data_IF_636234272097
#
_entry.id   IF_636234272097
#
_cell.length_a   1.000
_cell.length_b   1.000
_cell.length_c   1.000
_cell.angle_alpha   90.00
_cell.angle_beta   90.00
_cell.angle_gamma   90.00
#
_symmetry.space_group_name_H-M   'P 1'
#
loop_
_entity.id
_entity.type
_entity.pdbx_description
1 polymer ?
#
# COMPACT_ATOMS: atom_id res chain seq x y z
N UNK A 1 -10.08 -24.47 -14.97
CA UNK A 1 -11.05 -23.84 -15.97
C UNK A 1 -12.94 -24.50 -15.77
N UNK A 2 -13.48 -23.65 -15.64
CA UNK A 2 -14.73 -24.02 -15.75
C UNK A 2 -15.57 -23.86 -17.26
N UNK A 3 -16.15 -24.71 -17.89
CA UNK A 3 -16.54 -24.28 -18.89
C UNK A 3 -17.54 -23.44 -19.27
N UNK A 4 -17.40 -22.29 -19.87
CA UNK A 4 -18.21 -21.15 -19.82
C UNK A 4 -19.02 -21.49 -20.89
N UNK A 5 -19.96 -22.55 -20.74
CA UNK A 5 -20.72 -22.75 -21.36
C UNK A 5 -22.21 -23.18 -21.22
N UNK A 6 -23.78 -22.51 -21.42
CA UNK A 6 -24.47 -22.68 -20.72
C UNK A 6 -25.23 -24.06 -20.18
N UNK A 7 -25.22 -24.14 -19.62
CA UNK A 7 -26.26 -25.56 -19.16
C UNK A 7 -27.63 -25.42 -19.39
N UNK A 8 -27.83 -26.39 -20.23
CA UNK A 8 -29.48 -26.24 -20.48
C UNK A 8 -30.16 -27.51 -19.89
N UNK A 9 -31.05 -27.48 -18.35
CA UNK A 9 -31.79 -28.27 -17.89
C UNK A 9 -33.14 -28.66 -18.92
N UNK A 10 -33.40 -29.44 -19.92
CA UNK A 10 -34.42 -30.04 -20.63
C UNK A 10 -35.16 -31.20 -19.71
N UNK A 11 -36.04 -31.03 -19.76
CA UNK A 11 -37.17 -32.29 -19.05
C UNK A 11 -38.02 -32.21 -19.91
N UNK A 12 -38.77 -33.49 -20.55
CA UNK A 12 -39.50 -32.92 -22.43
C UNK A 12 -39.22 -32.65 -23.38
N UNK A 13 -37.81 -32.16 -23.47
CA UNK A 13 -38.00 -31.34 -24.74
C UNK A 13 -38.05 -29.79 -24.49
N UNK A 14 -38.32 -29.63 -23.55
CA UNK A 14 -38.57 -27.86 -23.15
C UNK A 14 -37.56 -27.96 -22.26
N UNK A 15 -36.67 -26.68 -22.79
CA UNK A 15 -35.38 -26.28 -21.86
C UNK A 15 -36.00 -25.16 -20.71
N UNK A 16 -36.14 -25.95 -19.46
CA UNK A 16 -36.76 -25.27 -17.98
C UNK A 16 -35.74 -24.26 -17.52
N UNK A 17 -34.29 -24.13 -17.62
CA UNK A 17 -33.40 -23.54 -16.90
C UNK A 17 -32.65 -23.49 -17.92
N UNK A 18 -32.44 -22.07 -18.33
CA UNK A 18 -31.03 -21.46 -19.02
C UNK A 18 -30.05 -20.60 -18.28
N UNK A 19 -29.16 -21.60 -17.33
CA UNK A 19 -28.34 -20.70 -16.33
C UNK A 19 -26.91 -20.13 -17.25
N UNK A 20 -27.12 -18.26 -17.60
CA UNK A 20 -26.34 -17.67 -18.23
C UNK A 20 -25.12 -17.69 -16.62
N UNK A 21 -23.83 -18.16 -17.33
CA UNK A 21 -22.70 -18.08 -16.61
C UNK A 21 -22.69 -16.50 -16.19
N UNK A 22 -22.20 -16.45 -14.96
CA UNK A 22 -22.32 -15.24 -14.51
C UNK A 22 -20.88 -14.73 -14.93
N UNK A 23 -20.83 -13.82 -15.58
CA UNK A 23 -19.82 -13.53 -16.25
C UNK A 23 -19.01 -11.87 -14.85
N UNK A 24 -18.37 -12.89 -14.27
CA UNK A 24 -17.36 -12.68 -13.46
C UNK A 24 -16.69 -11.48 -13.72
N UNK A 25 -16.86 -10.11 -13.91
CA UNK A 25 -16.01 -9.39 -14.73
C UNK A 25 -14.22 -9.45 -13.35
N UNK A 26 -13.64 -9.98 -13.64
CA UNK A 26 -12.57 -9.61 -12.81
C UNK A 26 -11.88 -8.24 -12.59
N UNK A 27 -12.16 -7.45 -11.80
CA UNK A 27 -11.62 -5.98 -11.64
C UNK A 27 -10.18 -5.81 -11.69
N UNK A 28 -9.54 -7.17 -10.83
CA UNK A 28 -8.35 -6.62 -11.31
C UNK A 28 -7.38 -8.19 -11.37
N UNK A 29 -6.50 -8.35 -12.06
CA UNK A 29 -6.59 -9.20 -12.79
C UNK A 29 -4.50 -9.32 -12.64
N UNK A 30 -3.82 -10.08 -11.50
CA UNK A 30 -2.83 -10.15 -11.65
C UNK A 30 -1.84 -10.55 -12.70
N UNK A 31 -2.22 -11.64 -13.49
CA UNK A 31 -1.75 -12.57 -14.53
C UNK A 31 -1.41 -11.51 -15.53
N UNK A 32 -2.70 -10.79 -16.08
CA UNK A 32 -2.99 -9.96 -17.11
C UNK A 32 -2.69 -8.43 -16.58
N UNK A 33 -2.37 -8.14 -15.61
CA UNK A 33 -2.14 -6.74 -15.29
C UNK A 33 -3.40 -5.46 -15.45
N UNK A 34 -4.76 -6.66 -15.50
CA UNK A 34 -5.80 -5.83 -16.19
C UNK A 34 -6.50 -4.93 -14.70
N UNK A 35 -6.46 -4.11 -14.70
CA UNK A 35 -7.23 -3.45 -13.55
C UNK A 35 -6.41 -2.81 -12.54
N UNK A 36 -5.23 -2.89 -12.76
CA UNK A 36 -3.87 -2.29 -11.97
C UNK A 36 -3.84 -0.94 -11.60
N UNK A 37 -3.50 0.04 -10.86
CA UNK A 37 -3.36 1.11 -10.36
C UNK A 37 -2.35 1.61 -9.62
N UNK A 38 -1.50 2.32 -10.76
CA UNK A 38 -0.20 3.37 -10.27
C UNK A 38 -0.49 4.28 -8.94
N UNK A 39 -1.89 4.47 -9.42
CA UNK A 39 -2.72 5.93 -8.55
C UNK A 39 -2.56 5.43 -6.70
N UNK A 40 -3.74 4.65 -6.88
CA UNK A 40 -4.03 3.98 -5.41
C UNK A 40 -2.88 3.82 -4.79
N UNK A 41 -1.60 3.16 -5.07
CA UNK A 41 -0.67 2.98 -3.59
C UNK A 41 0.56 4.11 -3.77
N UNK A 42 0.19 4.97 -5.12
CA UNK A 42 1.16 6.63 -4.48
C UNK A 42 0.01 7.56 -3.72
N UNK A 43 -0.75 7.65 -3.70
CA UNK A 43 -1.66 7.89 -2.55
C UNK A 43 -1.73 7.31 -1.51
N UNK A 44 -1.95 6.04 -0.85
CA UNK A 44 -2.19 5.39 0.17
C UNK A 44 -0.89 5.91 0.64
N UNK A 45 0.24 5.06 0.45
CA UNK A 45 1.44 5.39 1.13
C UNK A 45 1.48 6.47 1.58
N UNK A 46 1.49 8.15 1.20
CA UNK A 46 1.71 9.16 2.07
C UNK A 46 0.40 9.44 2.60
N UNK A 47 -0.81 9.29 2.20
CA UNK A 47 -1.74 9.45 3.45
C UNK A 47 -1.53 8.17 4.92
N UNK A 48 -1.27 7.69 4.82
CA UNK A 48 -0.97 6.30 5.42
C UNK A 48 0.28 7.07 6.59
N UNK A 49 1.41 7.61 6.01
CA UNK A 49 2.40 8.42 6.39
C UNK A 49 2.02 9.26 7.33
N UNK A 50 0.81 10.19 6.80
CA UNK A 50 0.35 11.52 7.38
C UNK A 50 -0.65 11.07 8.32
N UNK A 51 -1.23 10.42 8.23
CA UNK A 51 -2.28 10.00 9.50
C UNK A 51 -1.56 9.27 10.61
N UNK A 52 -0.17 8.21 10.44
CA UNK A 52 0.44 7.57 11.44
C UNK A 52 1.23 8.76 12.09
N UNK A 53 1.51 9.98 11.74
CA UNK A 53 2.48 11.13 11.91
C UNK A 53 1.25 11.44 13.29
N UNK A 54 -0.05 11.92 13.12
CA UNK A 54 -0.90 12.14 13.20
C UNK A 54 -1.30 11.79 14.75
N UNK A 55 -1.74 10.68 14.01
CA UNK A 55 -1.41 10.13 15.81
C UNK A 55 -0.28 9.73 16.48
N UNK A 56 0.71 9.83 16.27
CA UNK A 56 2.12 9.46 16.96
C UNK A 56 1.96 11.02 17.84
N UNK A 57 1.43 12.38 16.87
CA UNK A 57 1.49 13.86 17.26
C UNK A 57 0.69 13.78 18.60
N UNK A 58 -0.52 13.14 18.62
CA UNK A 58 -1.55 12.68 20.12
C UNK A 58 -1.16 11.50 20.77
N UNK A 59 -0.56 10.88 20.61
CA UNK A 59 -0.13 9.59 21.58
C UNK A 59 0.79 9.86 22.08
N UNK A 60 2.40 10.99 21.62
CA UNK A 60 3.20 11.11 22.08
C UNK A 60 3.73 12.24 22.15
N UNK A 61 2.92 13.25 22.87
CA UNK A 61 2.75 14.91 22.43
C UNK A 61 4.12 15.66 23.28
N UNK A 62 4.51 14.87 24.11
CA UNK A 62 5.67 15.23 24.42
C UNK A 62 7.21 14.31 24.52
N UNK A 63 7.14 13.53 23.78
CA UNK A 63 8.24 13.15 23.24
C UNK A 63 9.16 14.02 22.46
N UNK A 64 10.60 14.27 23.08
CA UNK A 64 11.73 14.98 22.49
C UNK A 64 12.78 14.36 22.16
N UNK A 65 13.71 14.46 20.83
CA UNK A 65 14.66 14.40 20.62
C UNK A 65 15.60 15.48 20.52
N UNK A 66 16.47 15.76 20.61
CA UNK A 66 17.29 16.95 20.22
C UNK A 66 16.87 18.16 20.73
N UNK A 67 15.99 17.88 22.23
CA UNK A 67 15.66 19.65 22.28
C UNK A 67 14.27 20.13 21.23
N UNK A 68 14.14 18.94 20.57
CA UNK A 68 12.50 19.26 19.41
C UNK A 68 11.55 18.24 19.83
N UNK A 69 10.48 18.33 19.72
CA UNK A 69 9.91 17.31 19.24
C UNK A 69 9.68 16.29 18.29
N UNK A 70 9.86 15.06 18.61
CA UNK A 70 10.15 13.83 17.76
C UNK A 70 9.35 14.16 16.38
N UNK A 71 8.15 14.10 16.66
CA UNK A 71 6.90 13.84 15.53
C UNK A 71 6.67 15.39 14.38
N UNK A 72 7.03 16.47 15.38
CA UNK A 72 6.72 17.83 14.48
C UNK A 72 6.65 18.20 13.12
N UNK A 73 6.72 16.89 12.48
CA UNK A 73 7.34 16.80 10.91
C UNK A 73 6.21 17.74 10.04
N UNK A 74 6.39 18.59 9.06
CA UNK A 74 5.59 19.40 8.37
C UNK A 74 6.16 19.25 6.66
N UNK A 75 5.35 20.37 5.94
CA UNK A 75 5.86 20.39 4.60
C UNK A 75 7.76 20.84 4.54
N UNK A 76 7.62 22.03 5.41
CA UNK A 76 8.85 22.91 5.63
C UNK A 76 9.84 22.26 6.21
N UNK A 77 9.77 21.20 7.18
CA UNK A 77 10.78 20.68 7.77
C UNK A 77 11.03 19.47 7.01
N UNK A 78 10.16 18.53 6.88
CA UNK A 78 10.50 18.04 5.21
C UNK A 78 11.16 17.88 4.35
N UNK A 79 11.23 19.27 4.01
CA UNK A 79 11.94 20.00 2.64
C UNK A 79 13.23 20.52 2.90
N UNK A 80 13.25 21.18 4.01
CA UNK A 80 14.73 21.27 4.95
C UNK A 80 15.40 20.15 5.03
N UNK A 81 15.30 19.08 5.43
CA UNK A 81 15.53 17.68 5.53
C UNK A 81 16.03 17.06 4.10
N UNK A 82 15.26 17.16 3.29
CA UNK A 82 15.18 16.97 1.78
C UNK A 82 16.39 17.33 1.05
N UNK A 83 16.74 18.73 1.36
CA UNK A 83 17.91 19.75 0.40
C UNK A 83 19.11 19.93 1.68
N UNK A 84 18.99 20.13 2.89
CA UNK A 84 19.48 20.50 3.47
C UNK A 84 20.35 19.78 4.82
N UNK A 85 19.50 18.08 4.97
CA UNK A 85 19.67 17.11 5.75
C UNK A 85 21.01 16.62 5.86
N UNK A 86 21.36 16.10 6.88
CA UNK A 86 22.72 15.15 7.00
C UNK A 86 22.73 13.77 6.50
N UNK A 87 22.72 13.62 5.83
CA UNK A 87 21.91 12.51 4.61
C UNK A 87 23.63 11.45 4.96
N UNK A 88 23.02 10.02 5.85
CA UNK A 88 23.80 9.24 6.66
C UNK A 88 22.82 7.76 6.66
N UNK A 89 23.95 6.84 7.24
CA UNK A 89 23.64 5.79 7.82
C UNK A 89 22.62 5.97 8.90
N UNK A 90 20.96 5.61 8.87
CA UNK A 90 20.09 5.50 10.35
C UNK A 90 21.06 5.23 11.22
N UNK A 91 20.30 5.70 12.38
CA UNK A 91 21.07 5.26 14.15
C UNK A 91 20.44 5.47 14.44
N UNK A 92 18.51 5.00 13.85
CA UNK A 92 17.46 4.02 14.84
C UNK A 92 17.50 3.51 16.02
N UNK A 93 17.02 3.09 16.75
CA UNK A 93 17.00 2.67 17.99
C UNK A 93 16.46 1.15 16.91
N UNK A 94 16.82 0.36 18.04
CA UNK A 94 17.21 -1.45 17.61
C UNK A 94 15.06 -1.80 17.65
N UNK A 95 14.21 -1.38 17.91
CA UNK A 95 13.07 -1.75 17.73
C UNK A 95 12.60 -1.22 16.96
N UNK A 96 12.97 0.36 16.31
CA UNK A 96 12.61 0.77 14.48
C UNK A 96 13.04 -0.09 13.24
N UNK A 97 14.59 -0.45 13.83
CA UNK A 97 15.19 -0.72 12.62
C UNK A 97 15.03 -2.28 12.14
N UNK A 98 14.41 -3.11 13.31
CA UNK A 98 14.13 -4.44 13.76
C UNK A 98 12.52 -4.24 13.36
N UNK A 99 11.87 -3.77 13.57
CA UNK A 99 10.43 -3.62 13.63
C UNK A 99 9.41 -3.01 12.79
N UNK A 100 9.79 -1.47 13.26
CA UNK A 100 9.23 -0.98 12.61
C UNK A 100 9.20 -0.58 11.44
N UNK A 101 10.16 -0.15 10.75
CA UNK A 101 10.86 -0.68 9.23
C UNK A 101 10.39 -1.76 8.47
N UNK A 102 10.58 -2.72 8.84
CA UNK A 102 10.12 -4.42 8.43
C UNK A 102 8.85 -4.20 8.25
N UNK A 103 7.86 -3.69 9.56
CA UNK A 103 6.39 -3.91 9.86
C UNK A 103 5.66 -2.63 8.16
N UNK A 104 6.03 -1.42 8.34
CA UNK A 104 5.92 -0.56 7.61
C UNK A 104 6.49 -1.05 5.99
N UNK A 105 7.49 -1.21 5.67
CA UNK A 105 7.79 -1.32 4.29
C UNK A 105 7.01 -3.01 4.16
N UNK A 106 6.81 -3.69 5.04
CA UNK A 106 5.80 -4.88 4.29
C UNK A 106 4.05 -4.35 4.24
N UNK A 107 3.31 -2.92 4.76
CA UNK A 107 2.40 -2.45 5.01
C UNK A 107 1.99 -1.65 3.26
N UNK A 108 3.60 -0.76 2.72
CA UNK A 108 3.44 -0.10 1.38
C UNK A 108 3.65 -1.53 -0.11
N UNK A 109 4.30 -2.34 1.07
CA UNK A 109 4.47 -3.06 -0.42
C UNK A 109 2.77 -4.25 -0.73
N UNK A 110 2.27 -3.83 0.21
CA UNK A 110 1.26 -4.43 0.66
C UNK A 110 -0.41 -3.57 -0.51
N UNK A 111 0.61 -2.12 0.40
CA UNK A 111 -0.55 -0.82 -0.53
C UNK A 111 -0.48 -1.34 -2.32
N UNK A 112 0.58 -1.63 -2.79
CA UNK A 112 0.84 -1.86 -4.30
C UNK A 112 0.60 -3.09 -4.52
N UNK A 113 0.83 -3.90 -3.70
CA UNK A 113 0.10 -5.19 -4.40
C UNK A 113 -1.52 -5.40 -4.09
N UNK A 114 -2.42 -4.66 -3.41
CA UNK A 114 -3.44 -4.73 -3.41
C UNK A 114 -4.05 -3.79 -4.67
N UNK A 115 -3.53 -3.17 -5.35
CA UNK A 115 -3.38 -2.16 -6.36
C UNK A 115 -3.36 -2.95 -7.83
N UNK A 116 -2.69 -4.62 -7.64
CA UNK A 116 -2.53 -5.24 -8.78
C UNK A 116 -1.14 -5.08 -9.37
N UNK A 117 -0.09 -4.52 -8.95
CA UNK A 117 0.94 -4.04 -8.71
C UNK A 117 2.24 -4.96 -8.76
N UNK A 118 2.80 -5.81 -9.37
CA UNK A 118 3.81 -7.06 -9.48
C UNK A 118 4.53 -6.46 -8.38
N UNK A 119 5.67 -8.06 -7.95
CA UNK A 119 6.58 -7.74 -6.94
C UNK A 119 7.56 -6.45 -6.97
N UNK A 120 8.23 -6.37 -8.28
CA UNK A 120 9.12 -5.32 -8.59
C UNK A 120 8.60 -4.11 -8.42
N UNK A 121 7.18 -3.98 -9.49
CA UNK A 121 6.67 -2.51 -8.73
C UNK A 121 6.34 -2.19 -7.49
N UNK A 122 5.43 -3.29 -6.83
CA UNK A 122 5.97 -3.19 -5.30
C UNK A 122 6.62 -3.41 -4.38
N UNK A 123 7.83 -3.45 -4.45
CA UNK A 123 8.93 -3.25 -4.33
C UNK A 123 9.56 -1.88 -4.41
N UNK A 124 9.42 -1.38 -5.40
CA UNK A 124 9.72 0.29 -5.51
C UNK A 124 8.77 1.16 -4.66
N UNK A 125 7.50 0.78 -4.39
CA UNK A 125 6.52 1.32 -3.70
C UNK A 125 6.96 1.60 -2.44
N UNK A 126 7.55 0.28 -2.03
CA UNK A 126 7.88 0.21 -0.61
C UNK A 126 9.36 0.93 0.08
N UNK A 127 10.15 1.01 -1.18
CA UNK A 127 11.40 1.47 -1.11
C UNK A 127 11.17 2.99 -1.32
N UNK A 128 10.43 3.74 -2.18
CA UNK A 128 9.73 5.02 -2.09
C UNK A 128 9.07 5.43 -0.70
N UNK A 129 8.00 4.59 -0.31
CA UNK A 129 7.35 4.96 0.91
C UNK A 129 8.52 4.85 2.36
N UNK A 130 9.73 3.91 2.06
CA UNK A 130 10.52 4.29 3.18
C UNK A 130 11.16 5.36 3.33
N UNK A 131 11.55 6.16 1.82
CA UNK A 131 12.20 6.73 1.88
C UNK A 131 11.23 8.30 2.30
N UNK A 132 9.84 8.25 2.06
CA UNK A 132 9.18 9.48 2.51
C UNK A 132 9.13 9.06 4.20
N UNK A 133 9.37 8.30 4.75
CA UNK A 133 9.30 8.04 6.11
C UNK A 133 10.25 8.76 6.89
N UNK A 134 11.08 8.88 6.20
CA UNK A 134 12.95 9.81 7.36
C UNK A 134 12.72 11.06 6.74
#
# INVERSE_FOLDING_TARGET
MTPNRPVAISLAGKTWLQEKPVQVKKVLSWETGTGKSYFIPAMEIPAFLFFLNMYDRFAYPNEVADGKKTYDTNLSTFWDHLVHGPWGVDHDTFSINQFAHPYQGSMHHGFARSAGLNYWESLFYANVGSFLWE
#
